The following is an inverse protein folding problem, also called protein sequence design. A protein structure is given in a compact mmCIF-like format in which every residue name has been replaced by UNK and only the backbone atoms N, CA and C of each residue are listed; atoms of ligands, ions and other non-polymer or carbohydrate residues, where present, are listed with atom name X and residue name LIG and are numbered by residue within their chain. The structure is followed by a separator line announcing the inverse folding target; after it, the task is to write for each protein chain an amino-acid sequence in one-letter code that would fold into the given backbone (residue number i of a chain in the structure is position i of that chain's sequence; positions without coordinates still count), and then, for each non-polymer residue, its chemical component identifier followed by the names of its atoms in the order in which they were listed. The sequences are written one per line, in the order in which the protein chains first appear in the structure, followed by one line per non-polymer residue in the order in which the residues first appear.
data_IF_891244382837
#
_entry.id   IF_891244382837
#
_cell.length_a   1.000
_cell.length_b   1.000
_cell.length_c   1.000
_cell.angle_alpha   90.00
_cell.angle_beta   90.00
_cell.angle_gamma   90.00
#
_symmetry.space_group_name_H-M   'P 1'
#
loop_
_entity.id
_entity.type
_entity.pdbx_description
1 polymer ?
#
# COMPACT_ATOMS: atom_id res chain seq x y z
N UNK A 1 -5.64 -2.71 -7.81
CA UNK A 1 -5.66 -3.47 -6.73
C UNK A 1 -7.14 -2.92 -6.71
N UNK A 2 -7.86 -4.48 -6.22
CA UNK A 2 -9.19 -4.61 -6.13
C UNK A 2 -9.25 -4.19 -4.45
N UNK A 3 -11.02 -3.62 -4.08
CA UNK A 3 -11.24 -3.61 -2.86
C UNK A 3 -11.40 -4.75 -2.30
N UNK A 4 -11.66 -6.03 -2.68
CA UNK A 4 -11.36 -7.46 -2.00
C UNK A 4 -9.91 -7.75 -2.05
N UNK A 5 -9.25 -7.65 -2.78
CA UNK A 5 -7.79 -7.87 -2.87
C UNK A 5 -7.21 -7.07 -1.33
N UNK A 6 -7.55 -5.67 -1.46
CA UNK A 6 -7.15 -4.95 -0.08
C UNK A 6 -7.67 -5.17 1.14
N UNK A 7 -8.83 -5.82 0.93
CA UNK A 7 -9.07 -5.87 2.29
C UNK A 7 -8.42 -7.92 2.56
N UNK A 8 -8.18 -8.22 1.90
CA UNK A 8 -7.84 -9.56 2.39
C UNK A 8 -6.40 -9.31 2.47
N UNK A 9 -5.95 -8.59 2.36
CA UNK A 9 -4.13 -8.01 2.36
C UNK A 9 -3.94 -7.76 3.74
N UNK A 10 -3.26 -9.27 4.25
CA UNK A 10 -2.66 -8.99 5.72
C UNK A 10 -1.52 -8.54 5.75
N UNK A 11 -0.97 -7.62 5.14
CA UNK A 11 0.24 -7.03 5.54
C UNK A 11 0.14 -5.47 4.91
N UNK A 12 -0.90 -4.75 4.99
CA UNK A 12 -1.70 -3.96 5.14
C UNK A 12 -0.95 -2.88 6.26
N UNK A 13 -0.98 -1.71 6.05
CA UNK A 13 -0.28 -0.60 7.20
C UNK A 13 -0.77 0.60 7.29
N UNK A 14 -1.61 1.16 7.85
CA UNK A 14 -2.32 2.74 7.94
C UNK A 14 -1.42 3.82 7.79
N UNK A 15 -1.35 4.84 7.12
CA UNK A 15 -0.14 5.73 6.88
C UNK A 15 -0.84 6.91 7.58
N UNK A 16 -2.29 6.62 7.35
CA UNK A 16 -2.93 8.39 7.58
C UNK A 16 -4.00 8.46 6.63
N UNK A 17 -4.61 9.57 7.24
CA UNK A 17 -5.74 9.98 6.60
C UNK A 17 -5.37 11.24 5.70
N UNK A 18 -6.03 11.75 4.64
CA UNK A 18 -6.09 12.51 3.51
C UNK A 18 -7.22 13.15 3.33
N UNK A 19 -7.63 14.46 3.71
CA UNK A 19 -9.04 14.98 3.30
C UNK A 19 -9.60 14.63 1.58
N UNK A 20 -8.61 15.15 0.56
CA UNK A 20 -8.83 14.76 -0.79
C UNK A 20 -9.22 13.52 -1.11
N UNK A 21 -8.35 12.28 -0.56
CA UNK A 21 -7.50 11.19 -0.90
C UNK A 21 -8.58 9.93 -0.21
N UNK A 22 -8.82 9.87 0.74
CA UNK A 22 -9.48 9.43 1.97
C UNK A 22 -8.12 8.54 2.69
N UNK A 23 -8.50 7.32 3.02
CA UNK A 23 -7.33 6.69 4.49
C UNK A 23 -6.44 5.93 3.35
N UNK A 24 -5.13 6.14 3.37
CA UNK A 24 -4.17 5.46 2.92
C UNK A 24 -3.60 4.74 3.72
N UNK A 25 -2.90 3.60 3.09
CA UNK A 25 -2.14 2.69 3.02
C UNK A 25 -1.21 1.67 2.70
N UNK A 26 0.10 1.82 3.08
CA UNK A 26 1.19 0.67 2.39
C UNK A 26 0.55 -0.83 2.60
N UNK A 27 0.44 -1.07 1.43
CA UNK A 27 0.26 -2.82 1.18
C UNK A 27 1.42 -3.58 0.40
N UNK A 28 2.26 -4.40 0.96
CA UNK A 28 2.34 -5.25 -0.19
C UNK A 28 1.77 -5.88 -1.14
N UNK A 29 2.47 -5.95 -2.39
CA UNK A 29 1.51 -6.33 -3.65
C UNK A 29 2.45 -7.62 -3.83
N UNK A 30 3.38 -7.90 -3.73
CA UNK A 30 4.32 -9.28 -4.12
C UNK A 30 6.03 -9.49 -3.14
N UNK A 31 6.38 -10.00 -3.37
CA UNK A 31 7.53 -10.05 -2.65
C UNK A 31 8.66 -9.00 -3.06
N UNK A 32 9.28 -8.29 -2.12
CA UNK A 32 9.57 -6.86 -2.72
C UNK A 32 9.19 -5.71 -3.08
N UNK A 33 7.77 -6.05 -3.38
CA UNK A 33 7.09 -5.01 -4.17
C UNK A 33 5.79 -4.28 -3.21
N UNK A 34 5.88 -3.00 -3.04
CA UNK A 34 4.92 -2.53 -2.10
C UNK A 34 4.17 -1.50 -3.35
N UNK A 35 3.34 -1.01 -2.60
CA UNK A 35 2.14 0.16 -2.83
C UNK A 35 1.71 0.96 -2.04
N UNK A 36 1.35 2.36 -2.03
CA UNK A 36 0.66 3.31 -1.63
C UNK A 36 -0.78 3.39 -1.86
N UNK A 37 -1.97 3.13 -1.30
CA UNK A 37 -2.95 3.13 -1.78
C UNK A 37 -3.97 4.40 -1.08
N UNK A 38 -5.07 4.73 -1.77
CA UNK A 38 -6.08 5.52 -1.00
C UNK A 38 -7.23 4.60 -0.89
N UNK A 39 -7.87 4.70 0.16
CA UNK A 39 -9.25 3.89 0.40
C UNK A 39 -10.07 5.51 0.27
N UNK A 40 -11.25 5.13 -0.55
CA UNK A 40 -12.16 6.78 -0.37
C UNK A 40 -13.61 5.64 -0.90
N UNK A 41 -14.56 5.50 0.37
CA UNK A 41 -15.80 4.94 -0.55
C UNK A 41 -16.05 3.20 -1.08
N UNK A 42 -14.69 2.54 -0.60
CA UNK A 42 -14.95 1.50 -1.36
C UNK A 42 -13.96 1.27 -2.26
N UNK A 43 -13.35 2.30 -3.11
CA UNK A 43 -12.77 2.76 -3.91
C UNK A 43 -10.99 2.46 -3.76
N UNK A 44 -10.40 1.93 -4.07
CA UNK A 44 -8.90 1.61 -4.16
C UNK A 44 -8.27 2.33 -5.20
N UNK A 45 -7.33 3.28 -4.59
CA UNK A 45 -6.52 4.06 -6.01
C UNK A 45 -5.14 3.80 -5.18
N UNK A 46 -4.27 3.30 -6.84
CA UNK A 46 -2.62 2.95 -6.63
C UNK A 46 -2.22 4.58 -6.46
N UNK A 47 -1.55 5.15 -5.28
CA UNK A 47 -1.14 6.52 -5.28
C UNK A 47 0.64 6.04 -6.08
N UNK A 48 1.34 5.27 -5.42
CA UNK A 48 2.82 4.91 -5.63
C UNK A 48 2.83 3.48 -5.77
N UNK A 49 3.64 3.10 -6.42
CA UNK A 49 4.37 1.56 -6.96
C UNK A 49 5.67 1.64 -6.39
N UNK A 50 6.04 1.21 -5.16
CA UNK A 50 7.69 0.88 -5.12
C UNK A 50 8.14 -0.46 -5.34
N UNK A 51 9.48 -0.47 -5.13
CA UNK A 51 9.94 -2.00 -5.04
C UNK A 51 11.58 -1.63 -3.84
N UNK A 52 11.06 -2.28 -2.86
CA UNK A 52 12.19 -1.98 -1.60
C UNK A 52 13.24 -2.72 -2.32
N UNK A 53 14.51 -2.41 -2.11
CA UNK A 53 15.39 -3.17 -2.77
C UNK A 53 16.57 -2.81 -1.21
N UNK A 54 16.70 -4.45 -0.79
CA UNK A 54 17.29 -4.41 0.44
C UNK A 54 18.66 -4.29 -0.28
N UNK A 55 19.20 -2.97 0.59
CA UNK A 55 20.85 -2.96 0.60
C UNK A 55 21.83 -3.73 1.32
N UNK A 56 22.63 -4.77 1.03
CA UNK A 56 23.52 -5.92 1.99
C UNK A 56 24.19 -4.70 2.59
N UNK A 57 23.74 -4.19 3.95
CA UNK A 57 24.70 -4.10 4.88
C UNK A 57 25.98 -4.66 5.24
N UNK A 58 26.86 -4.79 4.48
CA UNK A 58 27.87 -5.75 5.01
C UNK A 58 27.97 -5.07 6.37
N UNK A 59 28.27 -6.33 7.22
CA UNK A 59 28.45 -5.96 8.45
C UNK A 59 30.03 -6.37 8.76
#
# INVERSE_FOLDING_TARGET
MTYESFKRNSQKEYLGFCEQKGYIYSVKLDAGKHAVVALRNGQVTVLITYTVQASPIFR
#
